data_IF_785100697861
#
_entry.id   IF_785100697861
#
_cell.length_a   1.000
_cell.length_b   1.000
_cell.length_c   1.000
_cell.angle_alpha   90.00
_cell.angle_beta   90.00
_cell.angle_gamma   90.00
#
_symmetry.space_group_name_H-M   'P 1'
#
loop_
_entity.id
_entity.type
_entity.pdbx_description
1 polymer ?
#
# COMPACT_ATOMS: atom_id res chain seq x y z
N UNK A 1 -0.38 -0.41 10.64
CA UNK A 1 -0.69 -1.83 10.99
C UNK A 1 -1.82 -1.64 9.61
N UNK A 2 -1.14 -2.98 9.56
CA UNK A 2 -2.78 -3.43 7.70
C UNK A 2 -3.93 -4.42 8.37
N UNK A 3 -5.11 -4.98 7.61
CA UNK A 3 -5.65 -6.00 7.74
C UNK A 3 -6.13 -6.37 6.25
N UNK A 4 -6.33 -7.59 6.03
CA UNK A 4 -6.81 -7.88 4.67
C UNK A 4 -7.85 -9.17 4.43
N UNK A 5 -8.76 -8.44 3.90
CA UNK A 5 -9.80 -9.82 3.47
C UNK A 5 -10.27 -10.09 2.08
N UNK A 6 -10.80 -11.29 2.14
CA UNK A 6 -11.52 -11.71 1.12
C UNK A 6 -13.16 -11.47 1.53
N UNK A 7 -14.18 -10.74 0.45
CA UNK A 7 -15.38 -10.66 0.86
C UNK A 7 -15.58 -12.64 0.45
N UNK A 8 -17.18 -13.37 0.77
CA UNK A 8 -17.25 -14.87 0.50
C UNK A 8 -17.60 -14.40 -1.41
N UNK A 9 -17.81 -13.73 -1.55
CA UNK A 9 -18.66 -13.32 -2.81
C UNK A 9 -17.53 -12.60 -3.88
N UNK A 10 -16.62 -12.57 -3.28
CA UNK A 10 -15.88 -11.58 -4.27
C UNK A 10 -14.77 -12.82 -5.49
N UNK A 11 -15.06 -14.24 -5.21
CA UNK A 11 -14.27 -15.18 -5.96
C UNK A 11 -15.25 -15.98 -6.63
N UNK A 12 -15.01 -16.20 -7.80
CA UNK A 12 -16.01 -17.17 -8.66
C UNK A 12 -16.48 -18.01 -8.00
N UNK A 13 -15.89 -18.82 -7.21
CA UNK A 13 -16.45 -19.71 -5.95
C UNK A 13 -16.16 -19.48 -4.70
N UNK A 14 -17.49 -19.42 -3.97
CA UNK A 14 -17.34 -18.95 -2.82
C UNK A 14 -16.53 -19.03 -1.99
N UNK A 15 -15.35 -17.80 -0.99
CA UNK A 15 -14.65 -17.92 -0.50
C UNK A 15 -14.79 -18.52 1.34
N UNK A 16 -14.83 -19.24 2.05
CA UNK A 16 -14.73 -19.00 3.23
C UNK A 16 -13.88 -18.18 4.17
N UNK A 17 -14.57 -17.36 5.07
CA UNK A 17 -14.39 -16.39 6.27
C UNK A 17 -13.17 -17.50 6.94
N UNK A 18 -12.42 -16.42 6.96
CA UNK A 18 -11.04 -16.84 8.23
C UNK A 18 -11.69 -16.65 9.74
N UNK A 19 -12.71 -17.64 10.14
CA UNK A 19 -13.46 -17.36 11.46
C UNK A 19 -12.16 -17.53 12.62
N UNK A 20 -11.04 -18.18 12.19
CA UNK A 20 -10.12 -18.48 13.70
C UNK A 20 -8.87 -18.33 13.50
N UNK A 21 -8.79 -16.87 12.63
CA UNK A 21 -7.45 -16.32 13.09
C UNK A 21 -7.31 -16.30 11.32
N UNK A 22 -6.39 -15.33 10.72
CA UNK A 22 -5.69 -14.98 9.73
C UNK A 22 -4.94 -15.92 9.22
N UNK A 23 -5.37 -16.82 8.01
CA UNK A 23 -4.34 -17.60 7.95
C UNK A 23 -2.45 -17.23 7.28
N UNK A 24 -1.61 -18.21 6.94
CA UNK A 24 -0.58 -17.88 6.77
C UNK A 24 -0.59 -16.55 5.29
N UNK A 25 -1.20 -16.72 4.16
CA UNK A 25 -0.94 -16.45 3.03
C UNK A 25 -2.17 -14.65 3.20
N UNK A 26 -2.66 -14.66 3.98
CA UNK A 26 -3.54 -13.12 4.82
C UNK A 26 -3.08 -12.67 5.60
N UNK A 27 -1.71 -12.96 6.51
CA UNK A 27 -0.69 -12.59 7.48
C UNK A 27 0.43 -11.97 6.43
N UNK A 28 0.70 -12.64 5.29
CA UNK A 28 1.89 -12.72 4.48
C UNK A 28 1.29 -11.40 3.84
N UNK A 29 0.17 -11.41 3.11
CA UNK A 29 -0.28 -9.87 2.66
C UNK A 29 -0.50 -8.90 3.31
N UNK A 30 -0.86 -8.91 4.95
CA UNK A 30 -1.15 -8.05 5.88
C UNK A 30 0.00 -7.47 6.44
N UNK A 31 1.26 -8.17 6.29
CA UNK A 31 2.78 -7.63 6.33
C UNK A 31 3.17 -6.69 5.09
N UNK A 32 2.99 -7.42 3.94
CA UNK A 32 3.36 -6.69 2.86
C UNK A 32 2.88 -5.59 2.63
N UNK A 33 1.70 -5.16 2.66
CA UNK A 33 0.85 -3.90 2.75
C UNK A 33 1.19 -3.12 3.44
N UNK A 34 1.13 -3.72 5.07
CA UNK A 34 1.48 -2.85 6.29
C UNK A 34 2.71 -1.85 5.78
N UNK A 35 3.65 -3.07 5.06
CA UNK A 35 5.75 -2.26 5.07
C UNK A 35 5.15 -1.70 3.86
N UNK A 36 4.86 -2.22 3.16
CA UNK A 36 4.68 -0.92 1.42
C UNK A 36 4.27 0.32 1.95
N UNK A 37 3.29 0.53 3.05
CA UNK A 37 2.70 1.68 3.05
C UNK A 37 3.42 2.77 4.35
N UNK A 38 4.44 2.22 5.45
CA UNK A 38 5.08 2.43 6.47
C UNK A 38 5.83 2.76 5.23
N UNK A 39 7.08 2.38 4.55
CA UNK A 39 7.74 3.35 3.46
C UNK A 39 7.28 4.85 2.78
N UNK A 40 6.34 5.25 3.09
CA UNK A 40 5.67 6.30 2.10
C UNK A 40 5.62 7.44 3.81
N UNK A 41 5.54 6.53 5.03
CA UNK A 41 5.30 7.89 6.01
C UNK A 41 6.00 8.17 6.88
N UNK A 42 6.77 9.40 7.04
CA UNK A 42 7.44 9.95 8.44
C UNK A 42 6.74 9.54 9.75
N UNK A 43 7.47 8.60 10.29
CA UNK A 43 6.45 8.10 12.12
C UNK A 43 6.76 9.51 12.78
N UNK A 44 8.04 9.59 12.52
CA UNK A 44 8.18 11.07 13.74
C UNK A 44 7.28 12.33 13.39
N UNK A 45 7.11 12.62 12.24
CA UNK A 45 6.23 13.44 11.74
C UNK A 45 4.67 13.09 11.92
N UNK A 46 4.31 12.12 11.86
CA UNK A 46 2.84 11.46 12.24
C UNK A 46 2.78 11.68 13.44
N UNK A 47 3.52 11.34 14.65
CA UNK A 47 3.71 11.54 16.20
C UNK A 47 3.10 10.06 16.66
N UNK A 48 2.71 10.49 17.99
CA UNK A 48 1.86 9.15 18.93
C UNK A 48 0.56 8.81 18.15
N UNK A 49 0.50 8.47 17.15
CA UNK A 49 -0.91 7.73 16.21
C UNK A 49 -0.49 7.02 15.86
N UNK A 50 -1.39 5.80 16.02
CA UNK A 50 -1.41 4.19 15.50
C UNK A 50 -2.75 4.26 14.47
N UNK A 51 -2.39 3.70 13.27
CA UNK A 51 -3.54 3.74 11.60
C UNK A 51 -3.12 2.43 11.96
N UNK A 52 -4.86 1.70 11.39
CA UNK A 52 -5.46 0.50 10.80
C UNK A 52 -5.96 0.83 9.08
N UNK A 53 -5.18 0.14 8.49
CA UNK A 53 -6.18 0.09 6.90
C UNK A 53 -6.30 -1.10 7.01
N UNK A 54 -7.56 -0.91 6.50
CA UNK A 54 -8.09 -2.09 6.17
C UNK A 54 -8.46 -2.70 4.96
N UNK A 55 -8.15 -3.60 4.19
CA UNK A 55 -8.27 -4.19 2.89
C UNK A 55 -9.19 -5.34 2.69
N UNK A 56 -10.49 -4.68 2.31
CA UNK A 56 -11.23 -5.76 2.25
C UNK A 56 -11.67 -6.05 0.41
N UNK A 57 -11.47 -7.24 0.22
CA UNK A 57 -11.33 -7.29 -1.49
C UNK A 57 -13.39 -7.83 -1.66
N UNK A 58 -13.76 -6.41 -2.87
CA UNK A 58 -14.81 -6.79 -2.99
C UNK A 58 -15.16 -7.84 -4.01
N UNK A 59 -14.33 -7.67 -5.07
CA UNK A 59 -14.28 -8.82 -6.67
C UNK A 59 -12.60 -8.79 -6.59
N UNK A 60 -12.25 -10.19 -7.11
CA UNK A 60 -10.90 -10.44 -6.83
C UNK A 60 -10.94 -11.24 -8.11
N UNK A 61 -9.53 -10.74 -9.18
CA UNK A 61 -9.51 -11.28 -10.21
C UNK A 61 -8.11 -10.66 -10.35
N UNK A 62 -6.68 -11.56 -9.92
CA UNK A 62 -5.35 -10.97 -9.78
C UNK A 62 -5.22 -9.96 -9.16
N UNK A 63 -4.08 -9.67 -8.83
CA UNK A 63 -3.15 -8.49 -8.44
C UNK A 63 -3.97 -8.06 -6.85
N UNK A 64 -4.59 -8.92 -6.10
CA UNK A 64 -5.11 -8.13 -5.21
C UNK A 64 -4.41 -7.53 -4.01
N UNK A 65 -3.27 -8.02 -3.63
CA UNK A 65 -1.92 -7.63 -3.23
C UNK A 65 -1.45 -6.04 -3.49
N UNK A 66 -1.43 -5.79 -4.51
CA UNK A 66 -0.94 -4.39 -5.39
C UNK A 66 -2.37 -3.60 -5.26
N UNK A 67 -3.54 -4.03 -5.52
CA UNK A 67 -4.83 -3.09 -5.76
C UNK A 67 -5.09 -2.68 -3.72
N UNK A 68 -4.90 -3.28 -2.85
CA UNK A 68 -4.47 -3.27 -1.72
C UNK A 68 -3.38 -2.08 -0.73
N UNK A 69 -2.66 -2.26 -1.67
CA UNK A 69 -1.05 -1.33 -1.54
C UNK A 69 -1.88 -0.40 -1.84
N UNK A 70 -2.32 0.25 -3.27
CA UNK A 70 -2.60 1.50 -4.10
C UNK A 70 -3.37 1.81 -3.39
N UNK A 71 -4.71 1.29 -3.48
CA UNK A 71 -5.63 2.20 -2.61
C UNK A 71 -5.76 2.31 -1.02
N UNK A 72 -4.74 1.81 -0.15
CA UNK A 72 -4.60 1.84 1.29
C UNK A 72 -3.85 3.26 1.13
N UNK A 73 -2.66 3.35 -0.24
CA UNK A 73 -2.05 4.66 -0.19
C UNK A 73 -2.69 5.53 -0.20
N UNK A 74 -3.92 5.91 -0.98
CA UNK A 74 -4.70 6.78 -1.28
C UNK A 74 -5.76 6.33 -0.40
N UNK A 75 -5.92 5.72 0.93
CA UNK A 75 -6.98 6.12 2.20
C UNK A 75 -5.92 6.59 3.41
N UNK A 76 -5.08 6.39 3.01
CA UNK A 76 -4.07 6.57 4.42
C UNK A 76 -3.94 8.16 4.05
N UNK A 77 -3.16 8.39 3.12
CA UNK A 77 -3.01 10.04 2.61
C UNK A 77 -4.43 10.81 3.24
N UNK A 78 -5.56 10.27 2.88
CA UNK A 78 -6.86 11.00 3.14
C UNK A 78 -7.13 11.13 4.56
N UNK A 79 -6.96 9.93 5.13
CA UNK A 79 -6.91 9.75 6.56
C UNK A 79 -5.66 11.13 7.51
N UNK A 80 -4.99 11.14 6.81
CA UNK A 80 -4.07 11.63 7.53
C UNK A 80 -4.24 13.29 7.14
N UNK A 81 -4.94 13.67 5.97
CA UNK A 81 -5.52 14.94 5.72
C UNK A 81 -6.38 15.13 7.28
N UNK A 82 -7.46 14.67 7.25
CA UNK A 82 -8.79 14.69 8.13
C UNK A 82 -7.73 14.49 9.24
N UNK A 83 -6.86 14.01 9.97
CA UNK A 83 -6.09 13.99 11.19
C UNK A 83 -5.37 15.57 11.17
N UNK A 84 -4.91 15.82 10.30
CA UNK A 84 -4.69 17.70 10.60
C UNK A 84 -5.50 18.27 10.58
N UNK A 85 -6.71 18.21 9.84
CA UNK A 85 -7.39 19.71 9.77
C UNK A 85 -8.10 19.25 10.80
N UNK A 86 -8.42 18.11 11.80
CA UNK A 86 -9.21 17.39 12.99
C UNK A 86 -8.55 18.42 14.38
N UNK A 87 -6.55 18.43 13.85
CA UNK A 87 -5.68 18.95 14.83
C UNK A 87 -5.58 17.87 15.59
N UNK A 88 -5.88 16.57 15.01
CA UNK A 88 -5.03 15.48 15.99
C UNK A 88 -3.60 14.74 15.17
N UNK A 89 -3.02 15.45 14.57
CA UNK A 89 -2.07 15.17 13.49
C UNK A 89 -1.35 16.14 13.26
N UNK A 90 -0.56 17.13 14.12
CA UNK A 90 -0.21 18.15 14.23
C UNK A 90 1.57 18.26 14.32
N UNK A 91 2.29 19.07 13.50
CA UNK A 91 3.90 19.29 13.70
C UNK A 91 3.80 19.60 15.01
N UNK A 92 5.58 18.69 15.32
CA UNK A 92 6.18 18.45 16.89
C UNK A 92 5.77 19.62 17.68
N UNK A 93 6.28 20.99 17.68
CA UNK A 93 6.05 22.22 17.95
C UNK A 93 4.75 22.24 18.53
N UNK A 94 3.51 22.01 18.04
CA UNK A 94 2.35 22.41 17.91
C UNK A 94 1.43 21.08 19.35
N UNK A 95 2.30 20.36 19.18
CA UNK A 95 1.74 19.20 20.00
C UNK A 95 1.38 19.88 21.43
N UNK A 96 0.57 19.02 21.75
CA UNK A 96 0.58 19.64 23.18
C UNK A 96 1.64 18.54 24.42
N UNK A 97 1.86 19.34 25.57
CA UNK A 97 2.32 18.29 26.46
C UNK A 97 0.99 17.83 27.38
N UNK A 98 1.11 16.75 28.55
CA UNK A 98 0.69 15.85 29.15
C UNK A 98 -0.11 16.82 29.97
N UNK A 99 0.49 18.04 30.18
CA UNK A 99 -0.38 18.76 31.59
C UNK A 99 -1.39 19.71 30.65
N UNK A 100 -0.83 20.41 29.67
CA UNK A 100 -1.36 21.23 28.12
C UNK A 100 -3.20 20.45 28.34
N UNK A 101 -2.92 18.84 27.96
CA UNK A 101 -4.20 18.05 27.18
C UNK A 101 -5.01 17.93 28.74
N UNK A 102 -4.15 18.00 29.68
CA UNK A 102 -5.21 17.29 30.93
C UNK A 102 -6.34 19.47 31.38
N UNK A 103 -5.72 20.51 31.07
CA UNK A 103 -6.25 21.85 31.14
C UNK A 103 -6.93 22.00 30.03
N UNK A 104 -7.32 20.99 29.52
CA UNK A 104 -8.46 21.50 28.18
C UNK A 104 -7.90 22.04 26.59
N UNK A 105 -6.36 21.63 26.81
CA UNK A 105 -5.88 22.93 25.00
C UNK A 105 -6.32 22.10 24.25
N UNK A 106 -6.78 23.43 23.22
CA UNK A 106 -7.12 22.80 22.09
C UNK A 106 -6.05 23.40 20.81
N UNK A 107 -6.58 22.49 19.62
CA UNK A 107 -5.89 22.54 19.00
C UNK A 107 -5.85 23.39 18.08
N UNK A 108 -4.60 24.55 17.49
CA UNK A 108 -4.86 25.68 16.73
C UNK A 108 -5.36 24.80 15.81
N UNK A 109 -6.09 25.97 14.60
CA UNK A 109 -6.24 26.02 13.29
C UNK A 109 -4.94 26.30 12.22
N UNK A 110 -4.63 25.22 11.45
CA UNK A 110 -3.72 25.30 10.48
C UNK A 110 -4.15 26.03 9.62
N UNK A 111 -3.13 27.19 8.60
CA UNK A 111 -3.49 27.46 7.89
C UNK A 111 -3.62 26.03 6.35
N UNK A 112 -4.25 26.32 5.57
CA UNK A 112 -4.15 25.38 4.26
C UNK A 112 -2.59 25.34 4.23
N UNK A 113 -1.90 26.11 3.50
CA UNK A 113 -0.68 25.93 3.09
C UNK A 113 0.45 25.23 4.49
N UNK A 114 -0.08 25.80 6.09
CA UNK A 114 0.42 24.72 6.84
C UNK A 114 0.33 23.82 6.86
N UNK A 115 -0.93 23.41 6.62
CA UNK A 115 -1.42 21.83 6.89
C UNK A 115 -1.10 21.34 5.33
N UNK A 116 -0.97 21.47 4.52
CA UNK A 116 -0.53 20.88 3.04
C UNK A 116 1.20 20.97 3.19
N UNK A 117 1.89 21.77 4.26
CA UNK A 117 3.45 21.32 4.47
C UNK A 117 3.42 19.89 5.49
N UNK A 118 2.79 20.21 6.19
CA UNK A 118 2.60 19.30 7.13
C UNK A 118 2.36 17.85 6.82
N UNK A 119 1.21 17.81 5.59
CA UNK A 119 0.87 16.49 5.08
C UNK A 119 2.08 16.23 4.19
N UNK A 120 2.58 16.74 3.82
CA UNK A 120 3.78 16.14 2.62
C UNK A 120 5.47 15.89 3.57
N UNK A 121 5.05 16.41 4.87
CA UNK A 121 6.27 16.31 5.57
C UNK A 121 5.92 14.87 6.39
N UNK A 122 4.62 14.16 6.88
CA UNK A 122 3.46 13.03 7.34
C UNK A 122 3.84 12.16 6.45
N UNK A 123 3.83 12.62 4.56
CA UNK A 123 3.76 11.66 3.90
C UNK A 123 4.13 11.89 2.97
N UNK A 124 5.62 12.17 2.64
CA UNK A 124 6.06 12.58 1.54
C UNK A 124 6.03 11.95 0.15
N UNK A 125 5.50 11.26 -0.49
CA UNK A 125 5.60 10.30 -1.17
C UNK A 125 4.09 9.62 -0.96
N UNK A 126 3.90 9.01 -2.46
CA UNK A 126 2.81 7.60 -2.21
C UNK A 126 3.12 6.32 -2.97
N UNK A 127 2.55 5.98 -2.07
CA UNK A 127 3.02 4.13 -2.96
C UNK A 127 2.06 3.61 -4.16
N UNK A 128 2.43 2.95 -5.01
CA UNK A 128 1.74 2.01 -5.45
C UNK A 128 2.36 0.73 -5.86
N UNK A 129 1.54 -0.27 -6.53
CA UNK A 129 1.92 -1.83 -6.73
C UNK A 129 1.33 -2.01 -7.59
N UNK A 130 1.97 -3.10 -8.40
CA UNK A 130 1.90 -3.88 -9.64
C UNK A 130 2.48 -5.28 -9.94
N UNK A 131 1.42 -6.18 -10.51
CA UNK A 131 1.69 -7.34 -10.92
C UNK A 131 2.40 -6.91 -12.07
N UNK A 132 3.46 -7.94 -12.54
CA UNK A 132 3.80 -8.72 -13.40
C UNK A 132 4.27 -10.04 -14.26
N UNK A 133 4.21 -10.83 -15.02
CA UNK A 133 4.74 -11.74 -14.69
C UNK A 133 5.20 -12.44 -16.58
N UNK A 134 6.16 -13.42 -16.70
CA UNK A 134 6.28 -14.04 -17.92
C UNK A 134 4.98 -15.29 -18.23
N UNK A 135 4.60 -14.90 -19.22
CA UNK A 135 3.09 -15.92 -19.92
C UNK A 135 3.41 -16.34 -20.94
N UNK A 136 3.95 -17.25 -21.60
CA UNK A 136 4.38 -18.02 -22.46
C UNK A 136 5.25 -17.08 -23.45
N UNK A 137 6.65 -16.74 -22.68
CA UNK A 137 8.08 -16.28 -22.92
C UNK A 137 7.96 -14.86 -23.04
N UNK A 138 6.43 -13.95 -22.92
CA UNK A 138 6.40 -12.68 -23.01
C UNK A 138 5.66 -11.92 -21.60
N UNK A 139 6.20 -10.44 -21.30
CA UNK A 139 6.52 -9.95 -20.04
C UNK A 139 4.31 -9.11 -20.20
N UNK A 140 3.98 -9.93 -19.16
CA UNK A 140 2.54 -9.42 -19.06
C UNK A 140 2.51 -8.45 -18.10
N UNK A 141 1.64 -7.38 -17.70
CA UNK A 141 1.20 -6.49 -16.50
C UNK A 141 -0.07 -6.38 -16.44
N UNK A 142 -0.11 -6.13 -15.01
CA UNK A 142 -1.64 -6.03 -14.31
C UNK A 142 -2.29 -7.27 -14.43
N UNK A 143 -1.20 -8.64 -14.20
CA UNK A 143 -2.41 -9.79 -14.43
C UNK A 143 -3.38 -10.25 -13.30
N UNK A 144 -4.82 -10.11 -14.35
CA UNK A 144 -5.62 -10.84 -13.88
C UNK A 144 -5.56 -12.67 -13.37
N UNK A 145 -6.28 -13.32 -13.23
CA UNK A 145 -6.50 -14.54 -12.15
C UNK A 145 -5.87 -15.51 -13.31
N UNK A 146 -6.48 -15.46 -14.72
CA UNK A 146 -6.27 -16.54 -15.55
C UNK A 146 -4.72 -16.96 -16.51
N UNK A 147 -3.75 -15.41 -16.10
CA UNK A 147 -2.26 -14.65 -16.52
C UNK A 147 -1.87 -14.97 -15.17
N UNK A 148 -2.32 -15.01 -14.41
CA UNK A 148 -1.94 -15.12 -12.76
C UNK A 148 -1.11 -16.56 -12.68
N UNK A 149 -2.34 -17.17 -13.02
CA UNK A 149 -2.40 -19.03 -12.77
C UNK A 149 -1.62 -19.72 -13.69
N UNK A 150 -0.97 -18.99 -14.91
CA UNK A 150 -0.18 -19.97 -16.30
C UNK A 150 0.88 -18.89 -16.02
N UNK A 151 1.35 -17.96 -14.98
CA UNK A 151 2.64 -17.61 -15.31
C UNK A 151 3.57 -18.40 -15.01
N UNK A 152 4.58 -18.56 -15.77
CA UNK A 152 6.08 -19.48 -15.57
C UNK A 152 6.38 -18.41 -14.06
N UNK A 153 6.18 -17.18 -14.12
CA UNK A 153 7.45 -16.57 -13.41
C UNK A 153 6.05 -15.27 -12.59
N UNK A 154 5.70 -15.08 -11.68
CA UNK A 154 4.90 -13.94 -11.19
C UNK A 154 5.59 -12.92 -10.14
N UNK A 155 5.46 -11.42 -10.27
CA UNK A 155 6.32 -10.73 -10.05
C UNK A 155 5.30 -9.43 -9.33
N UNK A 156 5.63 -8.98 -7.74
CA UNK A 156 4.84 -7.88 -7.29
C UNK A 156 5.86 -6.77 -7.14
N UNK A 157 5.57 -5.49 -7.91
CA UNK A 157 6.76 -4.35 -7.60
C UNK A 157 5.96 -3.30 -7.05
N UNK A 158 6.76 -2.95 -5.55
CA UNK A 158 6.22 -1.55 -5.20
C UNK A 158 6.95 -0.43 -5.24
N UNK A 159 6.92 0.54 -5.25
CA UNK A 159 7.43 1.66 -5.50
C UNK A 159 6.68 2.71 -5.00
N UNK A 160 7.39 3.88 -4.13
CA UNK A 160 6.92 5.32 -4.35
C UNK A 160 6.93 6.40 -5.29
N UNK A 161 6.11 7.58 -5.22
CA UNK A 161 6.04 8.08 -6.59
C UNK A 161 7.36 9.02 -6.88
N UNK A 162 7.99 8.85 -6.32
CA UNK A 162 9.30 9.52 -6.05
C UNK A 162 10.44 8.62 -7.12
N UNK A 163 10.35 7.61 -7.66
CA UNK A 163 10.95 6.61 -8.11
C UNK A 163 11.29 5.31 -7.65
N UNK A 164 11.18 5.23 -6.34
CA UNK A 164 12.33 4.43 -5.45
C UNK A 164 11.84 3.39 -5.73
N UNK A 165 11.76 2.24 -5.12
CA UNK A 165 11.39 0.59 -4.98
C UNK A 165 11.49 0.72 -3.43
N UNK A 166 10.11 -0.12 -2.72
CA UNK A 166 9.90 -0.04 -1.79
C UNK A 166 9.67 -1.70 -1.12
N UNK A 167 9.68 -2.42 -2.04
CA UNK A 167 9.37 -4.01 -2.34
C UNK A 167 9.53 -4.71 -3.56
N UNK A 168 10.20 -5.57 -3.76
CA UNK A 168 10.49 -6.54 -5.32
C UNK A 168 10.38 -7.95 -4.59
N UNK A 169 9.27 -8.89 -5.26
CA UNK A 169 8.56 -10.18 -4.86
C UNK A 169 8.39 -10.52 -5.85
N UNK A 170 9.27 -11.84 -6.50
CA UNK A 170 9.59 -12.28 -7.71
C UNK A 170 9.70 -13.88 -7.32
N UNK A 171 8.68 -14.96 -8.18
CA UNK A 171 8.65 -15.72 -7.38
C UNK A 171 8.53 -16.87 -9.00
N UNK A 172 9.55 -18.09 -9.65
CA UNK A 172 9.45 -19.00 -10.33
C UNK A 172 8.43 -19.50 -9.89
N UNK A 173 7.35 -20.22 -10.79
CA UNK A 173 6.44 -21.20 -9.81
C UNK A 173 6.74 -22.51 -10.64
N UNK A 174 7.22 -23.04 -11.98
CA UNK A 174 7.50 -23.90 -12.38
C UNK A 174 8.94 -23.38 -13.22
N UNK A 175 9.72 -22.56 -13.11
CA UNK A 175 10.72 -22.02 -14.35
C UNK A 175 11.23 -21.42 -13.39
N UNK A 176 12.76 -21.03 -13.79
CA UNK A 176 13.37 -20.32 -13.45
C UNK A 176 13.70 -18.88 -14.39
N UNK A 177 13.82 -17.46 -14.05
CA UNK A 177 14.51 -16.50 -14.53
C UNK A 177 15.55 -16.36 -15.46
N UNK A 178 16.19 -15.42 -16.12
CA UNK A 178 17.57 -14.82 -16.44
C UNK A 178 17.38 -13.49 -15.85
N UNK A 179 18.61 -12.95 -15.82
CA UNK A 179 18.50 -11.71 -15.24
C UNK A 179 17.98 -10.70 -16.33
N UNK A 180 18.49 -10.84 -17.39
CA UNK A 180 17.95 -10.11 -18.65
C UNK A 180 16.01 -9.88 -18.21
N UNK A 181 15.71 -11.38 -18.24
CA UNK A 181 13.91 -11.32 -18.18
C UNK A 181 13.39 -10.46 -16.52
N UNK A 182 14.14 -10.74 -15.50
CA UNK A 182 13.96 -10.13 -14.61
C UNK A 182 14.33 -8.18 -14.70
N UNK A 183 14.97 -8.11 -15.36
CA UNK A 183 15.09 -6.73 -15.81
C UNK A 183 13.86 -6.24 -16.77
N UNK A 184 13.92 -7.03 -17.82
CA UNK A 184 12.39 -6.54 -18.55
C UNK A 184 11.11 -6.42 -17.88
N UNK A 185 10.97 -7.24 -16.51
CA UNK A 185 10.14 -7.85 -15.53
C UNK A 185 9.78 -6.21 -14.83
N UNK A 186 10.63 -6.14 -14.23
CA UNK A 186 11.32 -4.93 -13.27
C UNK A 186 10.57 -3.68 -14.41
N UNK A 187 11.30 -3.29 -15.37
CA UNK A 187 11.08 -2.22 -16.50
C UNK A 187 9.64 -2.13 -16.47
N UNK A 188 8.87 -3.18 -17.32
CA UNK A 188 7.66 -2.87 -17.49
C UNK A 188 6.49 -2.48 -16.12
N UNK A 189 7.19 -2.91 -15.03
CA UNK A 189 6.10 -2.57 -13.44
C UNK A 189 6.54 -1.18 -13.13
N UNK A 190 7.70 -0.78 -13.58
CA UNK A 190 7.76 0.95 -13.55
C UNK A 190 7.79 1.22 -14.48
N UNK A 191 6.72 1.34 -15.68
CA UNK A 191 6.16 1.75 -16.75
C UNK A 191 4.73 1.77 -16.47
N UNK A 192 4.34 0.62 -15.94
CA UNK A 192 3.19 0.68 -15.36
C UNK A 192 2.56 1.64 -14.00
N UNK A 193 3.80 1.46 -12.90
CA UNK A 193 3.30 2.33 -11.32
C UNK A 193 3.27 3.69 -12.06
N UNK A 194 4.46 4.16 -12.83
CA UNK A 194 4.34 5.78 -13.17
C UNK A 194 3.23 6.25 -13.78
N UNK A 195 2.42 5.47 -14.69
CA UNK A 195 1.13 5.98 -15.16
C UNK A 195 0.18 5.93 -14.16
N UNK A 196 0.46 4.97 -13.24
CA UNK A 196 -0.60 4.78 -11.79
C UNK A 196 -0.46 6.01 -10.92
N UNK A 197 0.68 6.74 -10.67
CA UNK A 197 0.88 8.31 -10.18
C UNK A 197 0.51 9.23 -10.79
N UNK A 198 0.08 9.53 -12.13
CA UNK A 198 -0.11 10.45 -12.82
C UNK A 198 -2.13 10.51 -12.91
N UNK A 199 -2.59 9.54 -12.65
CA UNK A 199 -4.30 9.68 -11.92
C UNK A 199 -4.44 9.87 -11.13
#
# INVERSE_FOLDING_TARGET
HAEYSLLPGSTNTRFRRERNGAKGRTHEIERLVARSLRGAVDLEQLGPLSMTVDCEILNADGGTRCASITAGSIALRLAIRRLIASGRCLPAKLRPSEQQRKEGWKPPVLSDDEAHGHEMAVMPCDVAALSVGMVDGEVKVDLDYVLDSNADVDMNVVMTSAGAFVEVQGTGEEATYTREELDSLIDNAVAGIKRLHEH
#
